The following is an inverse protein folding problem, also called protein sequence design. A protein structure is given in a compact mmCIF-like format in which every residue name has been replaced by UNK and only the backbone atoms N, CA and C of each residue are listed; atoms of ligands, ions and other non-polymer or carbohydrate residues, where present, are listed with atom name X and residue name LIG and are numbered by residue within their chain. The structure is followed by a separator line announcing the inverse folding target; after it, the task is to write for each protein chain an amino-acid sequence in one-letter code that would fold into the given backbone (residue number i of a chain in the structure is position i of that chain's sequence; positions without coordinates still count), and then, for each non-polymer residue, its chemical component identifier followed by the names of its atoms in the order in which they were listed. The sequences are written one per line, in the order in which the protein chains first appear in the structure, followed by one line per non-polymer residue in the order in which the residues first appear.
data_IF_000121785025
#
_entry.id   IF_000121785025
#
_cell.length_a   1.000
_cell.length_b   1.000
_cell.length_c   1.000
_cell.angle_alpha   90.00
_cell.angle_beta   90.00
_cell.angle_gamma   90.00
#
_symmetry.space_group_name_H-M   'P 1'
#
loop_
_entity.id
_entity.type
_entity.pdbx_description
1 polymer ?
#
# COMPACT_ATOMS: atom_id res chain seq x y z
N UNK A 1 9.69 27.89 13.36
CA UNK A 1 9.04 27.20 13.33
C UNK A 1 8.51 26.15 11.86
N UNK A 2 8.48 27.39 10.93
CA UNK A 2 8.22 26.57 9.45
C UNK A 2 9.76 25.51 8.49
N UNK A 3 10.82 25.45 8.99
CA UNK A 3 11.41 25.71 8.45
C UNK A 3 11.80 24.14 8.87
N UNK A 4 11.68 23.48 10.94
CA UNK A 4 11.38 22.53 10.96
C UNK A 4 10.54 21.44 10.48
N UNK A 5 8.89 22.45 10.19
CA UNK A 5 8.09 21.68 9.90
C UNK A 5 8.52 20.98 8.21
N UNK A 6 9.53 22.09 7.80
CA UNK A 6 9.86 21.27 5.87
C UNK A 6 11.03 20.51 6.36
N UNK A 7 11.43 20.45 7.35
CA UNK A 7 12.40 19.49 7.44
C UNK A 7 11.67 17.99 7.78
N UNK A 8 10.98 18.17 8.75
CA UNK A 8 10.16 16.86 9.03
C UNK A 8 9.22 16.38 8.10
N UNK A 9 8.82 17.46 7.12
CA UNK A 9 7.66 16.72 5.84
C UNK A 9 8.83 16.26 5.45
N UNK A 10 10.28 16.82 4.72
CA UNK A 10 11.48 15.80 4.14
C UNK A 10 11.74 14.86 4.73
N UNK A 11 12.05 14.75 5.54
CA UNK A 11 12.33 13.18 6.76
C UNK A 11 11.01 12.34 6.79
N UNK A 12 9.68 12.87 6.61
CA UNK A 12 8.37 11.81 6.77
C UNK A 12 8.20 11.02 5.53
N UNK A 13 8.59 12.28 4.26
CA UNK A 13 8.26 11.92 2.81
C UNK A 13 9.38 10.74 2.45
N UNK A 14 10.54 10.92 2.40
CA UNK A 14 12.01 10.07 2.76
C UNK A 14 11.35 8.61 3.12
N UNK A 15 10.95 8.70 4.03
CA UNK A 15 10.34 7.30 5.27
C UNK A 15 9.03 6.57 4.23
N UNK A 16 7.89 7.71 4.47
CA UNK A 16 6.84 7.14 4.24
C UNK A 16 6.93 7.25 2.32
N UNK A 17 7.07 7.68 1.60
CA UNK A 17 7.33 7.45 0.22
C UNK A 17 8.20 6.17 -0.19
N UNK A 18 9.41 6.07 0.34
CA UNK A 18 10.46 5.09 0.49
C UNK A 18 9.44 3.53 0.73
N UNK A 19 8.62 3.51 2.24
CA UNK A 19 8.14 2.57 1.97
C UNK A 19 6.72 2.19 1.34
N UNK A 20 6.10 2.99 0.80
CA UNK A 20 5.12 2.54 0.18
C UNK A 20 5.55 2.61 -2.03
N UNK A 21 6.67 3.02 -2.04
CA UNK A 21 6.90 2.78 -3.70
C UNK A 21 7.62 1.19 -3.40
N UNK A 22 8.54 0.76 -1.87
CA UNK A 22 8.70 -0.89 -1.97
C UNK A 22 7.83 -1.84 -1.70
N UNK A 23 6.67 -1.00 -1.28
CA UNK A 23 5.31 -1.92 -1.38
C UNK A 23 4.68 -2.78 -2.53
N UNK A 24 5.40 -1.76 -3.39
CA UNK A 24 4.51 -2.94 -5.29
C UNK A 24 5.64 -3.70 -4.95
N UNK A 25 7.20 -3.34 -5.24
CA UNK A 25 8.37 -4.64 -5.07
C UNK A 25 7.91 -5.59 -4.00
N UNK A 26 7.78 -5.18 -3.35
CA UNK A 26 7.51 -6.13 -2.18
C UNK A 26 5.87 -6.94 -2.39
N UNK A 27 5.10 -6.72 -2.91
CA UNK A 27 3.80 -7.48 -3.41
C UNK A 27 4.54 -8.18 -4.52
N UNK A 28 5.11 -7.93 -5.38
CA UNK A 28 4.53 -8.50 -6.82
C UNK A 28 6.07 -9.65 -6.55
N UNK A 29 7.13 -9.06 -6.51
CA UNK A 29 8.33 -10.62 -5.57
C UNK A 29 7.76 -11.54 -4.87
N UNK A 30 6.47 -11.61 -3.93
CA UNK A 30 5.99 -12.53 -3.21
C UNK A 30 4.84 -13.26 -3.63
N UNK A 31 4.43 -12.86 -4.98
CA UNK A 31 3.64 -14.01 -5.82
C UNK A 31 4.67 -14.72 -7.01
N UNK A 32 6.01 -14.86 -6.80
CA UNK A 32 6.59 -15.23 -7.35
C UNK A 32 6.91 -14.89 -8.77
N UNK A 33 6.08 -13.62 -9.12
CA UNK A 33 6.48 -13.38 -10.72
C UNK A 33 7.78 -12.29 -10.96
N UNK A 34 7.97 -11.73 -9.96
CA UNK A 34 9.41 -10.93 -10.60
C UNK A 34 9.14 -9.64 -11.25
N UNK A 35 7.58 -9.19 -10.96
CA UNK A 35 7.03 -7.99 -11.80
C UNK A 35 6.18 -8.55 -13.32
N UNK A 36 6.49 -9.83 -13.32
CA UNK A 36 6.39 -10.36 -14.86
C UNK A 36 4.52 -10.59 -14.58
N UNK A 37 3.67 -9.80 -15.31
CA UNK A 37 1.77 -10.16 -15.39
C UNK A 37 1.34 -11.43 -16.07
N UNK A 38 2.20 -12.31 -16.24
CA UNK A 38 2.10 -13.64 -17.07
C UNK A 38 1.82 -14.44 -15.93
N UNK A 39 3.28 -14.71 -14.96
CA UNK A 39 3.23 -15.50 -14.29
C UNK A 39 2.03 -15.14 -12.99
N UNK A 40 1.77 -13.95 -13.12
CA UNK A 40 0.80 -13.69 -11.67
C UNK A 40 -0.21 -14.50 -12.03
N UNK A 41 -0.42 -14.04 -13.63
CA UNK A 41 -2.10 -14.87 -14.36
C UNK A 41 -1.72 -16.16 -14.19
N UNK A 42 -0.55 -16.65 -14.61
CA UNK A 42 -0.68 -18.35 -13.79
C UNK A 42 -1.14 -18.47 -12.50
N UNK A 43 -0.39 -18.18 -11.68
CA UNK A 43 -0.58 -17.99 -9.95
C UNK A 43 -2.36 -18.18 -9.98
N UNK A 44 -2.73 -17.16 -9.70
CA UNK A 44 -4.25 -16.70 -10.12
C UNK A 44 -5.21 -17.58 -10.88
N UNK A 45 -4.87 -18.35 -12.07
CA UNK A 45 -5.22 -19.27 -13.11
C UNK A 45 -5.06 -20.81 -11.84
N UNK A 46 -4.31 -21.32 -11.50
CA UNK A 46 -3.85 -22.30 -10.37
C UNK A 46 -4.92 -22.43 -9.21
N UNK A 47 -5.20 -21.18 -8.87
CA UNK A 47 -5.86 -20.69 -7.63
C UNK A 47 -7.37 -20.80 -8.28
N UNK A 48 -7.77 -20.53 -9.36
CA UNK A 48 -8.87 -20.47 -10.00
C UNK A 48 -9.64 -21.79 -9.87
N UNK A 49 -8.85 -22.93 -10.70
CA UNK A 49 -8.88 -24.06 -10.91
C UNK A 49 -8.92 -25.35 -9.53
N UNK A 50 -8.16 -24.79 -8.13
CA UNK A 50 -8.43 -24.85 -6.80
C UNK A 50 -9.65 -24.67 -6.15
N UNK A 51 -9.96 -23.73 -6.63
CA UNK A 51 -11.35 -23.33 -6.22
C UNK A 51 -12.17 -23.60 -6.94
N UNK A 52 -12.30 -24.05 -8.15
CA UNK A 52 -13.82 -25.04 -8.64
C UNK A 52 -13.88 -26.34 -8.30
N UNK A 53 -12.20 -27.23 -7.81
CA UNK A 53 -12.25 -28.45 -7.57
C UNK A 53 -12.90 -28.46 -6.11
N UNK A 54 -12.43 -27.08 -4.84
CA UNK A 54 -13.12 -28.03 -4.01
C UNK A 54 -15.16 -27.34 -4.11
N UNK A 55 -15.14 -26.04 -4.77
CA UNK A 55 -16.45 -25.89 -4.95
C UNK A 55 -17.19 -26.83 -5.39
N UNK A 56 -17.13 -27.69 -6.39
CA UNK A 56 -17.31 -29.11 -6.86
C UNK A 56 -17.77 -30.44 -5.65
N UNK A 57 -16.56 -30.46 -5.10
CA UNK A 57 -16.93 -31.44 -3.52
C UNK A 57 -17.92 -30.96 -2.59
N UNK A 58 -17.66 -29.33 -2.29
CA UNK A 58 -18.85 -29.42 -1.67
C UNK A 58 -20.17 -29.05 -2.42
N UNK A 59 -20.58 -28.98 -3.41
CA UNK A 59 -21.41 -29.50 -3.94
C UNK A 59 -22.00 -30.65 -4.16
N UNK A 60 -21.26 -31.42 -4.15
CA UNK A 60 -21.34 -33.13 -3.95
C UNK A 60 -21.09 -33.36 -2.75
N UNK A 61 -21.77 -32.36 -1.48
CA UNK A 61 -21.61 -32.85 -0.56
C UNK A 61 -21.08 -33.20 0.50
N UNK A 62 -19.60 -33.33 0.00
CA UNK A 62 -18.40 -33.58 0.95
C UNK A 62 -17.89 -32.04 1.58
N UNK A 63 -17.93 -32.70 3.03
CA UNK A 63 -17.26 -31.39 3.90
C UNK A 63 -15.42 -31.04 3.78
N UNK A 64 -15.38 -30.39 3.07
CA UNK A 64 -13.81 -30.59 2.27
C UNK A 64 -12.74 -30.14 3.71
N UNK A 65 -13.44 -29.42 4.91
CA UNK A 65 -12.51 -29.36 5.63
C UNK A 65 -12.06 -30.16 7.16
N UNK A 66 -13.06 -31.51 6.63
CA UNK A 66 -12.95 -32.67 7.76
C UNK A 66 -11.73 -33.66 6.65
N UNK A 67 -11.71 -33.75 5.52
CA UNK A 67 -11.08 -34.20 4.52
C UNK A 67 -9.75 -34.16 4.73
N UNK A 68 -8.77 -35.37 5.30
CA UNK A 68 -7.16 -35.64 5.92
C UNK A 68 -6.64 -35.38 4.58
N UNK A 69 -7.16 -35.90 2.94
CA UNK A 69 -6.59 -35.62 1.86
C UNK A 69 -5.42 -34.63 1.79
N UNK A 70 -3.92 -34.98 1.63
CA UNK A 70 -3.15 -34.22 1.74
C UNK A 70 -3.24 -33.27 0.14
N UNK A 71 -4.07 -33.64 -0.93
CA UNK A 71 -3.86 -32.83 -2.07
C UNK A 71 -5.19 -32.23 -1.66
N UNK A 72 -5.98 -31.97 -1.04
CA UNK A 72 -7.34 -31.02 -0.33
C UNK A 72 -7.17 -30.01 0.48
N UNK A 73 -5.82 -30.34 1.50
CA UNK A 73 -5.37 -29.62 2.25
C UNK A 73 -4.23 -28.77 1.59
N UNK A 74 -3.76 -29.14 0.79
CA UNK A 74 -2.90 -28.36 -0.05
C UNK A 74 -3.48 -27.11 -0.91
N UNK A 75 -4.47 -27.69 -1.58
CA UNK A 75 -5.27 -26.48 -2.40
C UNK A 75 -6.21 -25.66 -1.38
N UNK A 76 -6.66 -25.72 -0.39
CA UNK A 76 -7.18 -25.11 0.78
C UNK A 76 -6.28 -24.28 0.98
N UNK A 77 -4.69 -24.40 1.71
CA UNK A 77 -3.76 -23.40 1.77
C UNK A 77 -3.22 -22.95 0.90
N UNK A 78 -3.29 -22.96 -0.73
CA UNK A 78 -2.97 -21.74 -2.12
C UNK A 78 -4.15 -21.03 -1.93
N UNK A 79 -5.46 -21.37 -1.82
CA UNK A 79 -6.81 -20.47 -1.83
C UNK A 79 -6.22 -19.63 -0.98
N UNK A 80 -6.02 -19.93 0.25
CA UNK A 80 -6.13 -19.04 1.87
C UNK A 80 -4.66 -18.84 1.84
N UNK A 81 -3.55 -18.60 1.38
CA UNK A 81 -2.23 -18.13 1.54
C UNK A 81 -2.29 -17.19 0.47
N UNK A 82 -3.06 -16.76 -1.13
CA UNK A 82 -3.03 -16.52 -1.85
C UNK A 82 -4.41 -14.72 -1.69
N UNK A 83 -3.53 -13.74 -1.35
CA UNK A 83 -4.77 -12.88 -1.17
C UNK A 83 -5.34 -12.46 -2.60
N UNK A 84 -6.72 -11.76 -2.58
CA UNK A 84 -7.16 -11.83 -3.71
C UNK A 84 -6.55 -10.88 -4.82
N UNK A 85 -6.51 -11.28 -6.46
CA UNK A 85 -5.93 -10.46 -7.13
C UNK A 85 -6.42 -8.58 -7.22
N UNK A 86 -7.45 -8.67 -7.24
CA UNK A 86 -7.98 -7.10 -7.06
C UNK A 86 -6.97 -6.02 -6.34
N UNK A 87 -6.65 -6.80 -4.47
CA UNK A 87 -6.05 -5.95 -3.34
C UNK A 87 -4.34 -5.76 -3.93
N UNK A 88 -4.05 -6.89 -4.35
CA UNK A 88 -2.66 -6.83 -4.87
C UNK A 88 -1.97 -5.96 -6.19
N UNK A 89 -3.36 -6.06 -7.62
CA UNK A 89 -3.28 -4.81 -8.52
C UNK A 89 -3.51 -3.89 -8.08
N UNK A 90 -4.00 -3.38 -6.84
CA UNK A 90 -4.90 -1.88 -6.46
C UNK A 90 -3.72 -1.51 -5.58
N UNK A 91 -2.82 -2.02 -4.52
CA UNK A 91 -2.66 -1.60 -3.39
C UNK A 91 -1.39 -1.43 -4.28
N UNK A 92 -0.19 -2.02 -4.90
CA UNK A 92 0.91 -1.70 -5.99
C UNK A 92 0.62 -0.48 -6.13
N UNK A 93 -0.54 -0.44 -7.55
CA UNK A 93 -0.45 1.14 -8.21
C UNK A 93 -1.05 1.82 -7.03
N UNK A 94 -1.49 1.81 -6.07
CA UNK A 94 -1.85 3.03 -5.10
C UNK A 94 -1.07 3.89 -4.64
N UNK A 95 0.07 2.73 -4.60
CA UNK A 95 1.51 2.70 -3.48
C UNK A 95 1.94 3.73 -4.42
N UNK A 96 2.19 3.41 -5.77
CA UNK A 96 3.16 4.32 -6.21
C UNK A 96 2.95 5.69 -6.68
N UNK A 97 1.28 5.49 -7.13
CA UNK A 97 0.86 6.54 -6.74
C UNK A 97 0.54 8.41 -5.63
N UNK A 98 0.26 7.46 -4.86
CA UNK A 98 0.49 7.75 -3.08
C UNK A 98 2.31 8.79 -3.48
N UNK A 99 3.26 7.79 -3.53
CA UNK A 99 4.77 8.46 -3.45
C UNK A 99 5.23 9.81 -4.66
N UNK A 100 4.41 9.51 -5.73
CA UNK A 100 4.33 10.80 -6.59
C UNK A 100 3.46 12.09 -6.08
N UNK A 101 2.25 11.90 -5.69
CA UNK A 101 1.42 12.27 -5.16
C UNK A 101 2.39 13.43 -3.62
N UNK A 102 2.64 12.61 -3.02
CA UNK A 102 3.56 13.02 -1.70
C UNK A 102 4.80 14.01 -2.18
N UNK A 103 5.36 13.67 -3.19
CA UNK A 103 6.38 14.23 -4.00
C UNK A 103 6.17 15.73 -4.55
N UNK A 104 5.19 15.33 -5.14
CA UNK A 104 4.63 16.56 -5.82
C UNK A 104 3.99 17.77 -4.46
N UNK A 105 2.90 17.14 -3.59
CA UNK A 105 2.81 17.99 -2.49
C UNK A 105 4.65 18.50 -1.89
N UNK A 106 5.42 18.00 -1.68
CA UNK A 106 6.83 18.65 -1.29
C UNK A 106 6.98 19.78 -1.54
N UNK A 107 7.06 19.79 -3.20
CA UNK A 107 7.46 20.80 -3.94
C UNK A 107 6.45 22.01 -4.40
N UNK A 108 5.07 21.29 -4.50
CA UNK A 108 4.10 22.80 -3.94
C UNK A 108 4.21 22.99 -2.89
N UNK A 109 4.86 22.36 -1.36
CA UNK A 109 4.96 23.20 -0.07
C UNK A 109 6.05 24.15 -0.42
N UNK A 110 6.72 23.86 -1.05
CA UNK A 110 8.24 24.69 -1.17
C UNK A 110 7.93 25.94 -2.08
N UNK A 111 6.74 25.81 -3.37
CA UNK A 111 6.21 26.66 -3.81
C UNK A 111 5.20 27.84 -3.03
N UNK A 112 4.98 27.28 -2.02
CA UNK A 112 3.86 28.22 -1.08
C UNK A 112 2.57 28.60 -1.61
N UNK A 113 2.21 27.28 -2.30
CA UNK A 113 0.62 27.53 -3.19
C UNK A 113 -0.26 27.00 -2.05
N UNK A 114 -1.31 27.99 -2.26
CA UNK A 114 -2.64 27.11 -1.66
C UNK A 114 -2.97 26.07 -2.24
N UNK A 115 -2.94 25.21 -3.02
CA UNK A 115 -2.88 24.01 -3.80
C UNK A 115 -2.32 23.20 -2.75
N UNK A 116 -1.21 23.38 -1.82
CA UNK A 116 -0.80 22.42 -1.08
C UNK A 116 -1.60 22.18 0.57
N UNK A 117 -2.51 22.24 0.50
CA UNK A 117 -3.74 22.37 1.46
C UNK A 117 -4.76 21.35 0.63
N UNK A 118 -5.18 21.22 -0.29
CA UNK A 118 -5.83 20.46 -1.20
C UNK A 118 -5.26 18.93 -0.79
N UNK A 119 -4.10 19.11 -1.82
CA UNK A 119 -2.99 17.89 -1.94
C UNK A 119 -2.91 17.17 -0.49
N UNK A 120 -2.72 18.01 0.71
CA UNK A 120 -2.09 17.32 1.82
C UNK A 120 -3.12 16.29 2.61
N UNK A 121 -4.75 16.80 2.54
CA UNK A 121 -5.80 16.44 2.46
C UNK A 121 -6.04 14.58 2.04
N UNK A 122 -5.70 15.01 0.63
CA UNK A 122 -5.93 13.69 -0.51
C UNK A 122 -4.77 12.96 0.33
N UNK A 123 -3.77 13.45 0.09
CA UNK A 123 -2.30 12.14 0.28
C UNK A 123 -2.68 11.96 1.62
N UNK A 124 -3.80 11.93 2.80
CA UNK A 124 -3.86 11.85 4.02
C UNK A 124 -4.69 10.74 3.67
N UNK A 125 -5.89 11.16 3.05
CA UNK A 125 -6.85 9.98 3.03
C UNK A 125 -6.66 8.97 1.77
N UNK A 126 -5.98 9.01 0.38
CA UNK A 126 -5.32 8.09 -0.31
C UNK A 126 -4.17 7.04 0.69
N UNK A 127 -3.34 7.35 1.73
CA UNK A 127 -2.76 6.74 2.77
C UNK A 127 -3.53 5.56 3.44
N UNK A 128 -4.56 6.46 4.39
CA UNK A 128 -5.21 5.06 4.88
C UNK A 128 -6.14 4.34 3.85
N UNK A 129 -6.52 4.40 2.90
CA UNK A 129 -7.35 3.96 1.52
C UNK A 129 -6.19 3.14 1.34
N UNK A 130 -4.72 3.04 1.10
CA UNK A 130 -3.85 2.07 0.90
C UNK A 130 -3.21 1.12 1.87
N UNK A 131 -3.59 1.55 3.22
CA UNK A 131 -2.98 0.59 4.24
C UNK A 131 -4.44 -0.36 4.46
N UNK A 132 -6.26 0.15 4.03
CA UNK A 132 -6.85 -0.60 4.16
C UNK A 132 -7.11 -1.70 3.29
N UNK A 133 -6.69 -1.19 2.08
CA UNK A 133 -6.72 -2.56 0.81
C UNK A 133 -5.57 -3.25 0.93
N UNK A 134 -4.61 -2.90 1.11
CA UNK A 134 -2.79 -3.71 1.21
C UNK A 134 -3.79 -4.89 2.07
N UNK A 135 -3.09 -6.25 1.67
CA UNK A 135 -3.24 -7.79 2.04
C UNK A 135 -2.47 -8.01 3.69
N UNK A 136 -2.74 -8.76 4.19
CA UNK A 136 -1.78 -9.25 5.08
C UNK A 136 -1.60 -10.35 4.24
N UNK A 137 0.15 -10.51 4.15
CA UNK A 137 0.72 -11.21 3.35
C UNK A 137 1.96 -11.73 4.75
N UNK A 138 2.24 -13.25 4.87
CA UNK A 138 3.56 -13.17 5.71
C UNK A 138 4.95 -12.57 5.87
N UNK A 139 5.75 -12.50 6.30
CA UNK A 139 7.16 -12.15 6.38
C UNK A 139 7.89 -12.92 4.82
N UNK A 140 8.90 -12.37 4.38
CA UNK A 140 9.37 -12.40 2.69
C UNK A 140 10.52 -12.10 2.46
N UNK A 141 11.05 -12.78 1.78
CA UNK A 141 12.75 -12.25 1.03
C UNK A 141 13.41 -11.28 1.35
N UNK A 142 12.70 -10.51 0.70
CA UNK A 142 13.00 -9.24 0.04
C UNK A 142 13.43 -7.58 1.19
N UNK A 143 12.53 -7.90 1.98
CA UNK A 143 12.06 -6.74 3.00
C UNK A 143 12.64 -7.40 4.11
N UNK A 144 12.02 -8.66 4.77
CA UNK A 144 11.02 -9.26 5.91
C UNK A 144 10.26 -8.56 6.87
N UNK A 145 9.80 -7.76 6.06
CA UNK A 145 8.58 -7.23 6.68
C UNK A 145 7.02 -7.32 5.35
N UNK A 146 6.08 -7.40 6.17
CA UNK A 146 5.18 -7.94 5.71
C UNK A 146 4.28 -6.60 5.25
N UNK A 147 3.55 -6.62 3.84
CA UNK A 147 3.53 -5.46 3.16
C UNK A 147 2.42 -4.55 4.11
N UNK A 148 1.50 -5.34 4.33
CA UNK A 148 0.39 -4.30 5.60
C UNK A 148 1.16 -3.38 6.83
N UNK A 149 2.40 -4.01 7.14
CA UNK A 149 2.94 -3.11 8.09
C UNK A 149 3.95 -2.19 7.01
N UNK A 150 4.54 -2.29 6.15
CA UNK A 150 5.30 -1.54 5.00
C UNK A 150 4.46 -0.34 5.09
N UNK A 151 3.03 -0.74 4.68
CA UNK A 151 1.65 0.12 4.50
C UNK A 151 1.45 1.12 5.48
N UNK A 152 1.63 0.37 6.66
CA UNK A 152 1.44 1.50 7.83
C UNK A 152 2.41 2.21 8.01
N UNK A 153 3.33 1.59 7.91
CA UNK A 153 4.58 2.52 8.27
C UNK A 153 4.35 3.91 6.70
N UNK A 154 4.06 2.99 5.82
CA UNK A 154 4.07 4.08 4.59
C UNK A 154 2.94 5.14 5.25
N UNK A 155 1.62 4.91 5.38
CA UNK A 155 0.76 5.87 6.23
C UNK A 155 0.83 6.76 7.02
N UNK A 156 1.90 6.14 7.94
CA UNK A 156 2.42 7.13 9.05
C UNK A 156 3.35 8.47 8.74
N UNK A 157 4.05 8.03 7.68
CA UNK A 157 4.97 8.55 7.31
C UNK A 157 4.41 9.99 6.61
N UNK A 158 3.58 9.02 5.49
CA UNK A 158 2.79 10.09 4.53
C UNK A 158 1.83 11.07 5.30
N UNK A 159 1.43 10.76 6.38
CA UNK A 159 0.01 11.77 6.93
C UNK A 159 1.41 12.58 7.75
N UNK A 160 2.08 12.19 8.28
CA UNK A 160 2.83 13.14 9.30
C UNK A 160 3.72 14.30 7.97
N UNK A 161 3.96 13.85 6.97
CA UNK A 161 4.39 14.69 5.75
C UNK A 161 3.31 15.77 5.28
N UNK A 162 2.09 15.06 5.22
CA UNK A 162 0.71 16.14 4.50
C UNK A 162 0.60 16.95 5.93
N UNK A 163 0.48 16.68 7.15
CA UNK A 163 0.31 17.58 8.27
C UNK A 163 1.39 18.17 7.83
N UNK A 164 2.30 17.96 7.92
CA UNK A 164 3.79 19.34 8.12
C UNK A 164 3.80 19.68 6.90
N UNK A 165 2.96 19.48 5.61
CA UNK A 165 2.74 20.59 4.85
C UNK A 165 1.44 21.59 4.56
N UNK A 166 0.98 20.98 5.34
CA UNK A 166 -0.24 21.67 5.77
C UNK A 166 -0.03 22.86 7.14
N UNK A 167 0.79 22.62 7.76
CA UNK A 167 1.12 23.73 8.72
C UNK A 167 2.54 24.83 8.34
N UNK A 168 3.04 24.11 7.43
CA UNK A 168 4.33 25.31 6.87
C UNK A 168 3.84 25.94 5.83
N UNK A 169 2.40 25.07 5.45
CA UNK A 169 1.61 26.62 4.49
C UNK A 169 0.84 27.38 5.83
N UNK A 170 0.11 27.02 6.55
CA UNK A 170 -0.72 28.21 7.23
C UNK A 170 0.39 28.72 8.10
N UNK A 171 1.46 28.47 8.58
CA UNK A 171 2.07 29.15 9.27
C UNK A 171 3.13 30.88 8.32
N UNK A 172 3.03 30.21 7.30
CA UNK A 172 3.64 31.32 5.55
C UNK A 172 2.60 32.29 5.85
N UNK A 173 1.10 31.88 5.74
CA UNK A 173 0.29 33.22 5.48
C UNK A 173 -0.35 33.78 6.53
N UNK A 174 0.11 33.33 8.30
CA UNK A 174 -0.01 33.96 9.54
C UNK A 174 1.47 35.22 9.46
N UNK A 175 2.20 34.46 8.74
CA UNK A 175 3.63 35.45 8.92
C UNK A 175 3.59 36.48 7.56
N UNK A 176 2.76 36.02 6.33
CA UNK A 176 2.85 37.44 5.51
C UNK A 176 1.36 38.08 5.82
N UNK A 177 0.39 37.88 6.83
CA UNK A 177 -0.54 38.58 7.37
C UNK A 177 0.24 39.95 8.16
N UNK A 178 1.33 39.79 8.93
CA UNK A 178 1.43 39.94 10.29
C UNK A 178 2.42 40.91 9.77
N UNK A 179 2.88 41.13 8.41
CA UNK A 179 3.45 41.78 7.64
C UNK A 179 3.04 43.25 6.45
N UNK A 180 1.85 42.64 6.43
CA UNK A 180 1.09 43.68 5.90
C UNK A 180 0.37 44.67 6.33
#
# INVERSE_FOLDING_TARGET
MRVLALIFMVLAFLVGGFCTGVLFKNIENRMGTDGDSEKLEEVYRLVENEQKQIDQLKKDGIDVTKIEDPQIKESLEIIESTPAKWKVVYAGKLGILLAVLAFVMVVVAFMKKEFVTKLSILVALLSVVLWAITPYMEAGTFSGANPKSLALIGCIGLVVCSACAFMSYKLHLKKSQATA
#
